data_IF_552209222722
#
_entry.id   IF_552209222722
#
_cell.length_a   1.000
_cell.length_b   1.000
_cell.length_c   1.000
_cell.angle_alpha   90.00
_cell.angle_beta   90.00
_cell.angle_gamma   90.00
#
_symmetry.space_group_name_H-M   'P 1'
#
loop_
_entity.id
_entity.type
_entity.pdbx_description
1 polymer ?
#
# COMPACT_ATOMS: atom_id res chain seq x y z
N UNK A 1 10.95 0.82 -10.19
CA UNK A 1 10.90 1.00 -12.19
C UNK A 1 11.97 2.31 -12.05
N UNK A 2 12.39 1.85 -13.81
CA UNK A 2 13.39 2.32 -14.25
C UNK A 2 13.24 2.79 -16.13
N UNK A 3 12.86 4.21 -16.33
CA UNK A 3 12.38 4.81 -17.17
C UNK A 3 13.12 5.66 -17.95
N UNK A 4 13.85 5.80 -18.43
CA UNK A 4 15.16 6.62 -19.26
C UNK A 4 15.96 7.21 -18.50
N UNK A 5 16.96 6.53 -17.69
CA UNK A 5 17.70 6.66 -16.78
C UNK A 5 16.84 7.17 -15.43
N UNK A 6 15.40 7.59 -15.36
CA UNK A 6 15.48 7.65 -13.86
C UNK A 6 14.75 7.02 -12.90
N UNK A 7 14.38 6.65 -12.14
CA UNK A 7 13.89 5.86 -11.07
C UNK A 7 12.70 6.34 -10.01
N UNK A 8 11.75 5.74 -10.08
CA UNK A 8 10.79 5.71 -8.85
C UNK A 8 10.57 4.43 -8.23
N UNK A 9 10.65 4.43 -7.29
CA UNK A 9 10.21 3.31 -5.76
C UNK A 9 8.86 2.86 -5.56
N UNK A 10 8.52 1.47 -5.45
CA UNK A 10 6.82 1.66 -5.54
C UNK A 10 6.94 0.50 -4.52
N UNK A 11 6.17 1.06 -2.81
CA UNK A 11 5.86 0.64 -1.60
C UNK A 11 7.88 0.40 -1.16
N UNK A 12 7.99 0.18 0.53
CA UNK A 12 8.98 -0.23 0.79
C UNK A 12 8.73 -0.95 2.21
N UNK A 13 8.66 -2.44 2.15
CA UNK A 13 7.93 -3.12 3.01
C UNK A 13 9.04 -3.32 4.02
N UNK A 14 9.01 -4.25 5.01
CA UNK A 14 9.57 -4.89 5.70
C UNK A 14 8.89 -6.27 5.98
N UNK A 15 9.84 -7.82 6.71
CA UNK A 15 9.09 -8.46 6.79
C UNK A 15 9.48 -8.74 8.03
N UNK A 16 8.97 -9.55 8.67
CA UNK A 16 9.24 -9.73 9.92
C UNK A 16 10.11 -11.51 9.98
N UNK A 17 11.10 -11.86 10.95
CA UNK A 17 12.55 -12.57 10.72
C UNK A 17 11.39 -14.17 11.17
N UNK A 18 11.86 -15.18 10.59
CA UNK A 18 11.87 -16.34 10.83
C UNK A 18 12.44 -16.82 12.58
N UNK A 19 11.54 -18.02 12.81
CA UNK A 19 12.21 -18.86 14.03
C UNK A 19 13.30 -18.69 14.07
N UNK A 20 13.96 -18.98 13.24
CA UNK A 20 15.36 -19.57 13.15
C UNK A 20 15.95 -17.95 12.84
N UNK A 21 15.78 -16.88 13.26
CA UNK A 21 16.40 -15.77 13.24
C UNK A 21 16.50 -15.17 14.37
N UNK A 22 17.28 -15.48 15.35
CA UNK A 22 17.38 -15.08 16.64
C UNK A 22 17.97 -13.36 17.06
N UNK A 23 17.06 -12.52 17.64
CA UNK A 23 18.02 -11.42 17.96
C UNK A 23 17.83 -10.48 16.63
N UNK A 24 16.94 -10.94 15.59
CA UNK A 24 16.53 -10.04 14.53
C UNK A 24 14.93 -9.28 14.58
N UNK A 25 15.67 -8.42 14.66
CA UNK A 25 13.59 -7.52 14.89
C UNK A 25 12.67 -7.59 13.74
N UNK A 26 13.41 -7.20 12.87
CA UNK A 26 13.01 -6.78 11.16
C UNK A 26 14.10 -7.17 9.89
N UNK A 27 13.43 -7.03 8.57
CA UNK A 27 14.19 -7.68 7.49
C UNK A 27 13.84 -6.93 6.76
N UNK A 28 14.80 -6.44 6.06
CA UNK A 28 14.56 -5.18 5.05
C UNK A 28 14.70 -5.29 3.99
N UNK A 29 14.82 -4.21 2.66
CA UNK A 29 15.02 -5.26 1.71
C UNK A 29 16.39 -4.69 1.44
N UNK A 30 17.24 -4.77 0.47
CA UNK A 30 19.16 -4.08 0.19
C UNK A 30 18.85 -3.17 -1.19
N UNK A 31 18.79 -2.08 -0.82
CA UNK A 31 18.73 -0.80 -1.07
C UNK A 31 20.05 0.08 -1.59
N UNK A 32 20.84 -1.10 -1.54
CA UNK A 32 22.53 -0.39 -2.34
C UNK A 32 22.27 -0.21 -3.87
N UNK A 33 21.12 -0.72 -4.56
CA UNK A 33 21.24 0.10 -5.88
C UNK A 33 20.34 1.48 -5.95
N UNK A 34 19.60 1.62 -5.25
CA UNK A 34 19.18 2.81 -4.64
C UNK A 34 19.96 3.97 -3.89
N UNK A 35 21.15 3.46 -3.36
CA UNK A 35 21.57 4.56 -2.55
C UNK A 35 22.99 4.82 -3.94
N UNK A 36 23.20 3.98 -4.92
CA UNK A 36 24.39 4.02 -5.54
C UNK A 36 23.52 5.03 -6.97
N UNK A 37 22.42 5.20 -7.14
CA UNK A 37 21.87 5.83 -8.23
C UNK A 37 20.91 6.81 -7.14
N UNK A 38 20.67 7.59 -6.20
CA UNK A 38 20.01 8.48 -5.34
C UNK A 38 20.09 9.83 -5.88
N UNK A 39 20.75 10.01 -7.31
CA UNK A 39 20.32 11.23 -7.76
C UNK A 39 19.31 11.43 -8.87
N UNK A 40 18.67 9.93 -9.41
CA UNK A 40 18.42 9.41 -10.03
C UNK A 40 16.89 8.87 -10.27
N UNK A 41 16.78 9.33 -8.36
CA UNK A 41 15.13 8.48 -7.69
C UNK A 41 14.20 9.70 -7.83
N UNK A 42 12.94 9.70 -8.50
CA UNK A 42 11.81 11.09 -8.49
C UNK A 42 11.14 10.95 -7.46
N UNK A 43 11.16 9.66 -6.66
CA UNK A 43 9.86 9.74 -5.27
C UNK A 43 9.52 8.12 -4.93
N UNK A 44 8.76 8.09 -4.02
CA UNK A 44 8.83 6.56 -3.50
C UNK A 44 6.77 6.79 -3.50
N UNK A 45 5.91 5.96 -4.01
CA UNK A 45 5.07 5.96 -4.12
C UNK A 45 4.21 4.54 -3.28
N UNK A 46 3.72 4.84 -2.15
CA UNK A 46 2.95 3.86 -1.64
C UNK A 46 1.43 3.54 -1.91
N UNK A 47 1.67 2.46 -1.79
CA UNK A 47 0.37 1.87 -2.61
C UNK A 47 -0.84 1.62 -0.79
N UNK A 48 -0.31 1.41 0.18
CA UNK A 48 -1.40 1.18 1.11
C UNK A 48 -0.53 1.13 2.44
N UNK A 49 -1.39 1.29 3.65
CA UNK A 49 -0.34 1.34 5.25
C UNK A 49 -0.01 0.25 6.17
N UNK A 50 0.47 -0.91 5.05
CA UNK A 50 0.33 -2.23 6.03
C UNK A 50 2.15 -2.65 6.08
N UNK A 51 2.55 -2.80 7.40
CA UNK A 51 4.31 -2.68 7.71
C UNK A 51 4.97 -3.73 6.30
N UNK A 52 3.87 -4.43 5.77
CA UNK A 52 5.08 -5.27 4.55
C UNK A 52 5.22 -4.10 3.28
N UNK A 53 4.29 -2.99 3.48
CA UNK A 53 4.48 -2.04 2.31
C UNK A 53 5.38 -0.69 2.77
N UNK A 54 5.29 -0.41 4.06
CA UNK A 54 5.45 1.00 5.03
C UNK A 54 6.88 0.76 5.72
N UNK A 55 6.76 -0.73 6.23
CA UNK A 55 7.55 -0.71 7.36
C UNK A 55 8.92 -0.28 7.20
N UNK A 56 9.78 -0.79 6.41
CA UNK A 56 11.18 -0.15 5.96
C UNK A 56 11.64 1.16 5.79
N UNK A 57 10.53 2.22 5.01
CA UNK A 57 10.77 3.20 5.26
C UNK A 57 11.72 4.38 5.84
N UNK A 58 11.49 4.02 7.55
CA UNK A 58 12.09 4.58 8.05
C UNK A 58 13.90 4.49 7.62
N UNK A 59 13.81 3.35 7.58
CA UNK A 59 15.65 2.42 7.57
C UNK A 59 15.75 3.04 6.10
N UNK A 60 15.39 2.76 4.78
CA UNK A 60 15.52 3.15 3.73
C UNK A 60 16.12 5.01 3.50
N UNK A 61 14.95 5.60 4.02
CA UNK A 61 15.12 6.93 3.89
C UNK A 61 16.29 7.55 4.66
N UNK A 62 17.06 6.70 6.00
CA UNK A 62 18.54 7.28 6.30
C UNK A 62 19.30 6.92 5.45
N UNK A 63 18.97 6.53 4.49
CA UNK A 63 20.17 5.88 3.38
C UNK A 63 20.03 6.87 2.35
N UNK A 64 18.68 6.84 1.99
CA UNK A 64 18.11 7.58 0.42
C UNK A 64 17.13 8.54 0.69
N UNK A 65 17.29 10.04 0.86
CA UNK A 65 16.23 10.62 1.62
C UNK A 65 15.32 11.31 0.02
N UNK A 66 13.97 10.71 -0.07
CA UNK A 66 13.05 10.79 -1.39
C UNK A 66 12.09 11.48 -0.61
N UNK A 67 10.92 12.23 -1.67
CA UNK A 67 9.92 12.13 -1.34
C UNK A 67 8.71 11.33 -1.62
N UNK A 68 7.88 11.26 -0.52
CA UNK A 68 6.98 10.19 -0.68
C UNK A 68 5.18 10.61 -1.50
N UNK A 69 4.81 9.80 -1.99
CA UNK A 69 3.60 9.93 -2.34
C UNK A 69 2.99 9.34 -2.25
N UNK A 70 1.38 9.19 -1.25
CA UNK A 70 0.50 8.26 -0.65
C UNK A 70 -0.48 8.78 -0.05
N UNK A 71 -1.84 8.12 0.27
CA UNK A 71 -2.92 8.29 0.34
C UNK A 71 -2.84 9.20 2.02
N UNK A 72 -3.78 9.68 2.10
CA UNK A 72 -4.34 10.35 3.44
C UNK A 72 -3.70 9.30 4.69
N UNK A 73 -4.52 8.39 4.64
CA UNK A 73 -4.43 7.36 5.92
C UNK A 73 -2.92 6.85 6.30
N UNK A 74 -2.32 6.67 4.62
CA UNK A 74 -1.37 6.09 4.67
C UNK A 74 -0.07 7.20 4.85
N UNK A 75 -0.15 8.46 4.84
CA UNK A 75 0.66 9.31 5.13
C UNK A 75 0.61 9.82 6.83
N UNK A 76 -0.72 9.33 7.06
CA UNK A 76 -1.08 9.15 9.03
C UNK A 76 0.17 8.17 9.55
N UNK A 77 0.39 7.00 9.05
CA UNK A 77 0.96 5.89 9.33
C UNK A 77 2.35 6.12 8.82
N UNK A 78 2.63 6.42 8.20
CA UNK A 78 4.19 6.86 7.37
C UNK A 78 4.89 8.08 8.68
N UNK A 79 3.88 8.91 8.81
CA UNK A 79 4.43 9.87 9.79
C UNK A 79 4.53 9.49 11.77
N UNK A 80 3.73 8.66 11.85
CA UNK A 80 4.08 8.34 12.86
C UNK A 80 5.14 8.16 13.13
N UNK A 81 5.62 6.80 12.20
CA UNK A 81 6.95 6.29 12.01
C UNK A 81 8.21 6.86 11.82
N UNK A 82 7.94 7.75 11.20
CA UNK A 82 9.14 8.79 10.67
C UNK A 82 9.18 9.59 12.27
N UNK A 83 8.56 10.20 12.84
CA UNK A 83 8.59 10.82 13.93
C UNK A 83 9.16 9.83 15.44
N UNK A 84 8.88 8.48 15.15
CA UNK A 84 9.57 7.67 16.26
C UNK A 84 11.12 7.37 15.93
N UNK A 85 11.62 8.03 14.78
CA UNK A 85 12.70 7.51 13.93
C UNK A 85 13.75 9.08 14.00
N UNK A 86 12.69 10.33 14.09
CA UNK A 86 13.59 11.11 14.44
C UNK A 86 13.64 11.59 12.83
N UNK A 87 13.06 11.40 11.64
CA UNK A 87 12.85 11.63 10.18
C UNK A 87 12.08 12.63 10.00
N UNK A 88 11.00 12.88 10.80
CA UNK A 88 9.70 13.93 9.83
C UNK A 88 9.99 14.96 9.73
N UNK A 89 10.84 15.61 10.17
CA UNK A 89 11.02 17.34 9.76
C UNK A 89 11.81 16.83 8.65
N UNK A 90 12.90 15.61 8.49
CA UNK A 90 13.74 16.15 6.82
C UNK A 90 12.80 15.33 5.45
N UNK A 91 11.85 14.66 5.98
CA UNK A 91 10.89 14.02 4.63
C UNK A 91 9.73 14.88 4.42
N UNK A 92 10.01 14.62 2.82
CA UNK A 92 8.94 15.49 2.06
C UNK A 92 8.43 14.24 2.08
N UNK A 93 6.22 14.08 2.50
CA UNK A 93 5.11 13.79 2.26
C UNK A 93 4.34 14.45 1.58
N UNK A 94 3.56 14.09 0.36
CA UNK A 94 2.88 14.39 -0.03
C UNK A 94 1.61 13.65 -0.47
N UNK A 95 0.63 14.06 0.14
CA UNK A 95 -0.34 13.29 0.00
C UNK A 95 -1.64 13.94 -1.03
N UNK A 96 -1.96 12.32 -1.87
CA UNK A 96 -2.63 12.22 -3.16
C UNK A 96 -3.48 12.03 -3.24
N UNK A 97 -5.32 12.37 -3.89
CA UNK A 97 -6.43 11.77 -3.42
C UNK A 97 -6.10 10.95 -4.67
N UNK A 98 -6.61 9.70 -4.74
CA UNK A 98 -7.36 8.41 -5.41
C UNK A 98 -7.98 9.26 -6.65
N UNK A 99 -8.12 8.76 -8.25
CA UNK A 99 -7.87 9.70 -9.26
C UNK A 99 -7.03 10.67 -9.78
N UNK A 100 -6.10 11.02 -8.73
CA UNK A 100 -4.90 12.27 -8.64
C UNK A 100 -3.88 11.15 -9.68
N UNK A 101 -3.71 11.89 -10.80
CA UNK A 101 -2.07 11.97 -10.95
C UNK A 101 -0.72 12.31 -10.81
N UNK A 102 0.14 12.15 -10.38
CA UNK A 102 1.66 12.71 -9.98
C UNK A 102 2.50 12.36 -11.04
N UNK A 103 3.02 13.55 -11.43
CA UNK A 103 4.19 13.45 -12.39
C UNK A 103 5.93 13.90 -11.57
N UNK A 104 6.21 12.86 -11.92
CA UNK A 104 7.56 12.51 -11.10
C UNK A 104 8.32 11.75 -12.19
N UNK A 105 9.49 13.20 -12.50
CA UNK A 105 10.54 13.17 -13.76
C UNK A 105 9.54 12.43 -15.18
N UNK A 106 9.65 11.80 -15.71
CA UNK A 106 9.26 10.50 -17.06
C UNK A 106 8.60 9.97 -16.50
N UNK A 107 8.04 10.11 -15.51
CA UNK A 107 7.01 8.80 -14.96
C UNK A 107 5.03 9.99 -14.77
N UNK A 108 4.70 9.12 -15.30
CA UNK A 108 2.90 9.83 -14.77
C UNK A 108 2.43 8.61 -13.84
N UNK A 109 2.21 9.04 -12.37
CA UNK A 109 1.79 7.70 -11.68
C UNK A 109 0.72 7.96 -11.25
N UNK A 110 -0.88 7.66 -11.99
CA UNK A 110 -1.90 7.87 -11.56
C UNK A 110 -2.37 6.91 -10.49
N UNK A 111 -3.16 7.42 -9.30
CA UNK A 111 -3.66 6.63 -8.08
C UNK A 111 -4.51 6.27 -8.62
N UNK A 112 -5.42 4.36 -8.26
CA UNK A 112 -6.30 4.56 -8.90
C UNK A 112 -7.43 3.24 -7.63
N UNK A 113 -8.38 3.94 -6.63
CA UNK A 113 -8.71 3.27 -5.71
C UNK A 113 -8.79 1.51 -6.21
N UNK A 114 -8.70 1.13 -4.69
CA UNK A 114 -8.99 -0.43 -4.67
C UNK A 114 -9.22 -0.35 -3.18
N UNK A 115 -10.09 -1.43 -3.25
CA UNK A 115 -10.41 -2.54 -1.91
C UNK A 115 -9.44 -3.35 -1.31
N UNK A 116 -8.88 -2.91 -0.03
CA UNK A 116 -8.72 -3.79 0.78
C UNK A 116 -8.73 -4.00 2.43
N UNK A 117 -7.53 -4.84 3.52
CA UNK A 117 -8.40 -4.90 4.63
C UNK A 117 -7.57 -3.55 5.55
N UNK A 118 -7.45 -2.61 4.72
CA UNK A 118 -7.27 -0.96 5.22
C UNK A 118 -7.40 -0.26 4.15
N UNK A 119 -8.12 0.96 4.94
CA UNK A 119 -8.85 1.89 3.99
C UNK A 119 -7.65 2.62 2.93
N UNK A 120 -8.34 3.70 1.84
CA UNK A 120 -7.33 4.28 1.51
C UNK A 120 -6.32 3.59 0.60
N UNK A 121 -6.27 2.38 0.30
CA UNK A 121 -5.49 1.88 -0.72
C UNK A 121 -5.94 1.79 -2.22
N UNK A 122 -4.80 1.57 -2.91
CA UNK A 122 -4.65 2.54 -4.14
C UNK A 122 -3.50 1.63 -5.30
N UNK A 123 -3.85 1.07 -6.37
CA UNK A 123 -3.23 0.56 -7.46
C UNK A 123 -2.69 1.77 -7.98
N UNK A 124 -1.31 1.68 -9.13
CA UNK A 124 -0.77 2.42 -10.06
C UNK A 124 -0.98 2.35 -11.20
N UNK A 125 -1.34 3.61 -12.41
CA UNK A 125 -1.10 3.13 -13.48
C UNK A 125 -0.10 3.98 -13.64
N UNK A 126 1.32 3.21 -14.10
CA UNK A 126 2.74 4.07 -14.64
C UNK A 126 2.81 4.40 -15.67
N UNK A 127 2.52 5.27 -16.15
CA UNK A 127 3.05 5.60 -17.56
C UNK A 127 4.25 6.27 -18.08
N UNK A 128 4.73 5.74 -18.87
CA UNK A 128 6.35 6.39 -19.86
C UNK A 128 5.85 6.53 -20.86
N UNK A 129 6.99 6.86 -21.72
CA UNK A 129 7.06 6.74 -23.21
C UNK A 129 6.49 5.84 -24.01
N UNK A 130 7.14 4.70 -23.22
CA UNK A 130 7.15 3.03 -23.77
C UNK A 130 5.35 2.59 -23.46
N UNK A 131 4.57 3.01 -22.79
CA UNK A 131 3.34 2.49 -22.68
C UNK A 131 3.21 2.66 -20.50
N UNK A 132 2.09 1.81 -20.36
CA UNK A 132 1.65 2.07 -19.28
C UNK A 132 1.91 0.78 -18.82
N UNK A 133 2.26 0.56 -17.15
CA UNK A 133 2.45 -0.55 -16.22
C UNK A 133 1.41 -0.33 -15.28
N UNK A 134 0.68 -1.56 -14.84
CA UNK A 134 -0.20 -1.31 -13.99
C UNK A 134 0.31 -2.15 -12.62
N UNK A 135 0.80 -1.66 -11.24
CA UNK A 135 1.16 -2.50 -10.12
C UNK A 135 -0.47 -1.72 -9.21
N UNK A 136 -0.90 -3.41 -9.18
CA UNK A 136 -2.60 -3.19 -8.40
C UNK A 136 -2.07 -2.99 -6.72
N UNK A 137 -0.88 -3.13 -6.48
CA UNK A 137 -1.03 -3.63 -4.90
C UNK A 137 -1.70 -4.21 -4.17
N UNK A 138 -1.77 -4.54 -2.98
CA UNK A 138 -2.89 -5.57 -2.61
C UNK A 138 -4.55 -5.38 -3.45
N UNK A 139 -4.97 -5.89 -2.89
CA UNK A 139 -6.59 -5.61 -3.41
C UNK A 139 -7.46 -6.90 -3.41
N UNK A 140 -8.77 -6.34 -3.29
CA UNK A 140 -9.79 -7.57 -3.44
C UNK A 140 -10.57 -6.94 -3.97
N UNK A 141 -11.90 -7.64 -4.64
CA UNK A 141 -13.20 -7.23 -5.75
C UNK A 141 -13.88 -7.46 -4.56
N UNK A 142 -14.57 -6.10 -3.61
CA UNK A 142 -15.74 -6.28 -2.52
C UNK A 142 -17.09 -5.30 -3.35
N UNK A 143 -18.06 -5.80 -3.74
CA UNK A 143 -19.28 -5.29 -4.19
C UNK A 143 -19.92 -4.24 -3.22
N UNK A 144 -19.26 -4.71 -1.68
CA UNK A 144 -20.24 -4.30 -0.60
C UNK A 144 -18.87 -3.47 0.95
N UNK A 145 -18.44 -2.67 0.02
CA UNK A 145 -16.99 -2.20 1.38
C UNK A 145 -17.48 -1.36 2.34
N UNK A 146 -17.23 -1.33 3.68
CA UNK A 146 -17.35 -0.58 4.77
C UNK A 146 -17.11 0.63 4.43
N UNK A 147 -16.85 1.72 3.94
CA UNK A 147 -16.61 2.64 3.38
C UNK A 147 -17.64 3.18 2.66
N UNK A 148 -18.38 2.09 1.22
CA UNK A 148 -19.04 2.40 0.78
C UNK A 148 -18.50 2.70 -1.35
N UNK A 149 -16.97 2.73 -1.08
CA UNK A 149 -15.85 2.96 -2.06
C UNK A 149 -15.82 1.70 -2.52
N UNK A 150 -16.29 0.96 -3.97
CA UNK A 150 -16.16 -0.05 -4.68
C UNK A 150 -14.52 0.33 -5.16
N UNK A 151 -14.04 -0.88 -5.59
CA UNK A 151 -12.30 -0.66 -6.37
C UNK A 151 -13.22 -0.09 -7.56
N UNK A 152 -12.04 0.53 -8.66
CA UNK A 152 -12.57 1.59 -9.60
C UNK A 152 -12.10 0.58 -10.73
N UNK A 153 -13.08 -1.02 -10.88
CA UNK A 153 -12.91 -1.39 -12.03
C UNK A 153 -12.90 -1.17 -13.51
N UNK A 154 -13.89 0.36 -13.59
CA UNK A 154 -14.06 1.08 -14.95
C UNK A 154 -12.78 1.53 -15.31
N UNK A 155 -11.85 2.08 -14.49
CA UNK A 155 -10.61 2.68 -14.74
C UNK A 155 -10.08 1.59 -15.01
N UNK A 156 -10.05 0.55 -14.47
CA UNK A 156 -8.94 -0.81 -14.93
C UNK A 156 -9.33 -1.48 -16.41
N UNK A 157 -10.26 -1.10 -16.84
CA UNK A 157 -11.13 -2.03 -18.28
C UNK A 157 -10.88 -0.84 -19.08
N UNK A 158 -10.66 0.42 -18.82
CA UNK A 158 -10.26 1.72 -19.63
C UNK A 158 -8.62 1.78 -20.14
N UNK A 159 -7.75 1.35 -18.97
CA UNK A 159 -6.76 0.62 -19.55
C UNK A 159 -5.86 -0.53 -20.24
N UNK A 160 -7.01 -1.33 -20.04
CA UNK A 160 -7.32 -2.52 -20.57
C UNK A 160 -7.19 -2.21 -22.36
N UNK A 161 -8.22 -1.61 -22.54
CA UNK A 161 -8.89 -0.94 -23.94
C UNK A 161 -7.46 -0.16 -24.14
N UNK A 162 -6.74 0.73 -23.83
CA UNK A 162 -6.02 1.53 -24.51
C UNK A 162 -4.23 0.70 -24.27
N UNK A 163 -4.32 -0.21 -23.67
CA UNK A 163 -3.01 -1.50 -23.72
C UNK A 163 -2.53 -1.14 -22.66
N UNK A 164 -1.79 -1.90 -22.25
CA UNK A 164 -0.96 -2.21 -20.66
C UNK A 164 0.50 -2.91 -21.09
N UNK A 165 1.32 -2.08 -20.66
CA UNK A 165 2.36 -3.29 -21.26
C UNK A 165 3.03 -4.42 -20.64
N UNK A 166 2.66 -4.34 -19.68
CA UNK A 166 2.70 -5.09 -17.78
C UNK A 166 1.93 -5.24 -16.76
N UNK A 167 1.44 -6.09 -16.56
CA UNK A 167 0.26 -5.83 -14.74
C UNK A 167 1.46 -7.01 -13.65
N UNK A 168 1.29 -5.89 -12.90
CA UNK A 168 1.68 -6.94 -11.42
C UNK A 168 0.69 -6.52 -11.32
N UNK A 169 0.19 -8.11 -10.69
CA UNK A 169 -1.03 -8.27 -9.79
C UNK A 169 -0.79 -8.71 -8.83
N UNK A 170 -1.65 -8.42 -7.38
CA UNK A 170 -1.58 -9.03 -6.25
C UNK A 170 -1.92 -10.58 -6.32
N UNK A 171 -1.09 -11.46 -5.90
CA UNK A 171 -1.51 -13.15 -6.25
C UNK A 171 -1.31 -13.96 -4.77
N UNK A 172 -1.57 -13.59 -3.94
CA UNK A 172 -1.72 -13.67 -2.47
C UNK A 172 -2.46 -14.85 -2.15
N UNK A 173 -3.37 -15.29 -2.29
CA UNK A 173 -4.76 -16.27 -2.93
C UNK A 173 -4.84 -16.86 -4.11
N UNK A 174 -3.99 -16.51 -5.19
CA UNK A 174 -4.19 -17.46 -6.51
C UNK A 174 -4.13 -18.64 -6.03
N UNK A 175 -3.87 -19.79 -5.69
CA UNK A 175 -3.90 -21.22 -5.45
C UNK A 175 -5.27 -21.58 -4.40
N UNK A 176 -5.84 -20.26 -4.06
CA UNK A 176 -7.07 -20.64 -3.01
C UNK A 176 -8.18 -20.80 -4.24
N UNK A 177 -9.33 -21.52 -4.39
CA UNK A 177 -10.28 -21.66 -4.64
C UNK A 177 -11.78 -20.87 -4.17
N UNK A 178 -12.50 -19.99 -5.05
CA UNK A 178 -13.36 -19.05 -4.33
C UNK A 178 -13.03 -17.69 -4.58
N UNK A 179 -13.89 -17.10 -3.33
CA UNK A 179 -13.36 -15.31 -3.57
C UNK A 179 -13.03 -14.96 -2.09
N UNK A 180 -12.75 -13.89 -2.06
CA UNK A 180 -12.88 -13.28 -0.02
C UNK A 180 -14.35 -12.92 0.10
N UNK A 181 -14.66 -13.10 1.14
CA UNK A 181 -16.21 -12.23 1.54
C UNK A 181 -15.78 -10.79 1.70
N UNK A 182 -17.24 -10.15 1.73
CA UNK A 182 -17.03 -9.00 2.37
C UNK A 182 -16.92 -8.18 3.52
N UNK A 183 -15.99 -7.25 4.06
CA UNK A 183 -15.63 -6.86 5.47
C UNK A 183 -16.77 -6.87 5.90
N UNK A 184 -18.03 -6.49 5.43
CA UNK A 184 -19.48 -6.27 6.13
C UNK A 184 -19.86 -7.28 6.88
N UNK A 185 -19.80 -8.41 6.10
CA UNK A 185 -20.31 -9.83 6.84
C UNK A 185 -19.65 -9.88 8.26
N UNK A 186 -18.38 -9.46 8.45
CA UNK A 186 -17.73 -9.36 9.83
C UNK A 186 -18.52 -8.93 10.86
N UNK A 187 -18.89 -7.53 11.09
CA UNK A 187 -19.87 -6.91 11.53
C UNK A 187 -21.03 -7.98 11.97
N UNK A 188 -21.65 -8.16 11.00
CA UNK A 188 -23.04 -9.03 11.56
C UNK A 188 -22.46 -10.14 12.10
N UNK A 189 -21.47 -10.96 12.33
CA UNK A 189 -21.09 -11.96 12.93
C UNK A 189 -20.51 -11.45 13.97
N UNK A 190 -20.14 -10.25 14.26
CA UNK A 190 -19.56 -9.47 15.63
C UNK A 190 -20.83 -9.31 16.38
N UNK A 191 -21.94 -8.88 15.59
CA UNK A 191 -23.35 -8.41 16.32
C UNK A 191 -23.75 -9.58 16.89
N UNK A 192 -23.97 -10.97 16.28
CA UNK A 192 -24.72 -11.74 16.54
C UNK A 192 -23.61 -12.76 17.50
N UNK A 193 -21.88 -13.11 17.94
CA UNK A 193 -21.28 -13.51 18.86
C UNK A 193 -21.54 -12.38 19.83
N UNK A 194 -21.60 -11.07 20.08
CA UNK A 194 -21.32 -10.03 21.23
C UNK A 194 -23.25 -10.42 21.86
N UNK A 195 -23.94 -10.46 21.00
CA UNK A 195 -25.67 -10.87 21.80
C UNK A 195 -25.39 -11.95 22.80
N UNK A 196 -25.91 -11.38 24.01
CA UNK A 196 -26.12 -12.17 24.80
C UNK A 196 -25.11 -12.35 25.92
N UNK A 197 -23.74 -12.06 25.53
CA UNK A 197 -21.82 -11.95 26.08
C UNK A 197 -22.66 -11.25 27.58
N UNK A 198 -22.43 -11.75 28.46
CA UNK A 198 -22.84 -11.19 29.84
C UNK A 198 -21.14 -10.76 30.61
N UNK A 199 -20.52 -11.53 30.21
CA UNK A 199 -19.07 -10.98 30.81
C UNK A 199 -18.21 -10.41 29.89
N UNK A 200 -16.29 -10.25 29.91
CA UNK A 200 -15.79 -9.19 29.39
C UNK A 200 -16.08 -10.22 28.18
N UNK A 201 -15.30 -9.29 26.68
CA UNK A 201 -15.38 -9.77 25.66
C UNK A 201 -14.22 -9.14 25.67
N UNK A 202 -12.85 -9.91 25.06
CA UNK A 202 -11.37 -9.92 24.52
C UNK A 202 -11.19 -10.14 22.93
N UNK A 203 -11.01 -8.47 22.02
CA UNK A 203 -10.90 -8.69 20.57
C UNK A 203 -9.73 -8.52 20.19
N UNK A 204 -9.10 -8.95 19.29
CA UNK A 204 -7.67 -9.07 18.91
C UNK A 204 -7.72 -8.49 17.45
N UNK A 205 -7.00 -7.73 16.97
CA UNK A 205 -7.29 -7.52 15.46
C UNK A 205 -5.54 -6.61 15.19
N UNK A 206 -5.37 -6.38 14.07
CA UNK A 206 -4.35 -5.98 13.40
C UNK A 206 -4.60 -3.85 13.53
N UNK A 207 -3.40 -3.59 13.99
CA UNK A 207 -3.64 -1.79 14.85
C UNK A 207 -4.13 -1.13 13.15
N UNK A 208 -3.64 -1.36 11.99
CA UNK A 208 -3.80 -1.02 11.15
C UNK A 208 -5.91 -1.59 10.23
N UNK A 209 -6.06 -2.48 10.95
CA UNK A 209 -7.44 -2.94 9.97
C UNK A 209 -8.36 -1.82 10.79
N UNK A 210 -8.58 -0.48 10.61
CA UNK A 210 -9.47 0.57 10.92
C UNK A 210 -11.05 -0.07 10.96
N UNK A 211 -11.28 -0.24 9.88
CA UNK A 211 -12.51 -0.74 9.65
C UNK A 211 -13.09 -2.05 10.58
N UNK A 212 -12.20 -2.68 10.84
CA UNK A 212 -12.55 -3.88 11.52
C UNK A 212 -12.66 -3.17 13.66
N UNK A 213 -12.18 -2.00 13.41
CA UNK A 213 -12.12 -1.61 15.10
C UNK A 213 -13.30 -0.85 14.99
N UNK A 214 -13.66 -0.16 13.96
CA UNK A 214 -14.94 0.24 14.09
C UNK A 214 -16.21 -0.25 13.93
N UNK A 215 -15.99 -1.27 13.89
CA UNK A 215 -17.25 -2.87 13.52
C UNK A 215 -17.88 -3.07 14.59
#
# INVERSE_FOLDING_TARGET
YEYGGEIIVVDCGMAFPGDDMYGIDCVIPDVSYLVKHKNRIRGMFITHGHEDHIGAVPYILKKVNIPIYCTRLTAGLIRLKLEEHGLLKSTKIVTVESGMTVKAGKFSVEFIHVNHSIADSVAFAIHTGLGTVVHTGDFKIDSTPIDGEVIDLARFGELGKQGVLALLADSTNVERPGYTMSERTVGRTFNRLFQGCKQRIIVTTFASNVHRIQQ
#
